data_IF_600821969564
#
_entry.id   IF_600821969564
#
_cell.length_a   1.000
_cell.length_b   1.000
_cell.length_c   1.000
_cell.angle_alpha   90.00
_cell.angle_beta   90.00
_cell.angle_gamma   90.00
#
_symmetry.space_group_name_H-M   'P 1'
#
loop_
_entity.id
_entity.type
_entity.pdbx_description
1 polymer ?
#
# COMPACT_ATOMS: atom_id res chain seq x y z
N UNK A 1 -30.38 -10.63 -47.61
CA UNK A 1 -30.74 -11.05 -45.99
C UNK A 1 -29.63 -11.24 -45.27
N UNK A 2 -28.48 -10.83 -45.47
CA UNK A 2 -27.31 -11.01 -45.02
C UNK A 2 -26.67 -9.54 -43.91
N UNK A 3 -26.65 -8.47 -44.23
CA UNK A 3 -26.61 -7.58 -43.55
C UNK A 3 -27.05 -7.47 -42.01
N UNK A 4 -28.31 -7.40 -41.84
CA UNK A 4 -29.01 -7.40 -40.38
C UNK A 4 -28.49 -7.77 -39.31
N UNK A 5 -27.46 -9.49 -39.56
CA UNK A 5 -27.10 -10.26 -38.65
C UNK A 5 -25.51 -9.68 -38.04
N UNK A 6 -25.30 -9.04 -38.61
CA UNK A 6 -24.16 -8.51 -38.17
C UNK A 6 -23.68 -7.11 -37.42
N UNK A 7 -25.02 -6.34 -37.13
CA UNK A 7 -25.05 -5.48 -36.57
C UNK A 7 -25.31 -5.60 -34.98
N UNK A 8 -26.40 -6.67 -35.11
CA UNK A 8 -27.06 -7.24 -33.56
C UNK A 8 -25.60 -8.09 -33.10
N UNK A 9 -24.89 -8.54 -33.39
CA UNK A 9 -23.55 -9.86 -32.86
C UNK A 9 -22.75 -7.91 -32.28
N UNK A 10 -22.78 -7.32 -33.02
CA UNK A 10 -21.58 -6.40 -32.29
C UNK A 10 -22.20 -5.57 -31.34
N UNK A 11 -24.09 -5.10 -31.28
CA UNK A 11 -24.18 -4.32 -30.28
C UNK A 11 -24.46 -5.25 -29.02
N UNK A 12 -24.67 -6.59 -29.26
CA UNK A 12 -25.00 -7.09 -27.49
C UNK A 12 -22.92 -7.27 -27.55
N UNK A 13 -22.40 -7.38 -28.42
CA UNK A 13 -20.73 -7.39 -27.27
C UNK A 13 -20.40 -6.12 -27.11
N UNK A 14 -20.87 -5.24 -27.13
CA UNK A 14 -20.77 -3.61 -26.97
C UNK A 14 -21.21 -3.50 -25.11
N UNK A 15 -22.65 -4.00 -25.42
CA UNK A 15 -23.68 -4.11 -24.01
C UNK A 15 -23.32 -4.94 -22.80
N UNK A 16 -22.63 -6.31 -23.54
CA UNK A 16 -22.03 -7.13 -22.92
C UNK A 16 -20.82 -6.45 -22.21
N UNK A 17 -20.01 -5.97 -22.68
CA UNK A 17 -18.94 -4.66 -22.22
C UNK A 17 -19.05 -3.74 -21.39
N UNK A 18 -20.43 -3.39 -21.49
CA UNK A 18 -20.41 -2.20 -20.47
C UNK A 18 -20.85 -2.49 -19.44
N UNK A 19 -21.62 -3.72 -19.37
CA UNK A 19 -22.54 -4.61 -18.72
C UNK A 19 -21.29 -4.96 -17.33
N UNK A 20 -20.11 -5.16 -17.79
CA UNK A 20 -18.78 -6.22 -17.32
C UNK A 20 -17.95 -4.70 -16.83
N UNK A 21 -18.21 -3.83 -17.21
CA UNK A 21 -17.51 -2.11 -16.67
C UNK A 21 -18.35 -1.94 -15.70
N UNK A 22 -19.45 -1.64 -15.71
CA UNK A 22 -20.97 -1.29 -14.22
C UNK A 22 -20.76 -1.95 -13.25
N UNK A 23 -20.37 -3.73 -13.60
CA UNK A 23 -20.33 -4.33 -12.82
C UNK A 23 -19.26 -4.20 -11.70
N UNK A 24 -17.83 -3.91 -12.32
CA UNK A 24 -16.87 -3.78 -12.08
C UNK A 24 -16.35 -2.24 -11.46
N UNK A 25 -16.98 -1.17 -11.68
CA UNK A 25 -17.03 0.10 -10.48
C UNK A 25 -18.02 -0.09 -9.79
N UNK A 26 -19.05 -0.85 -9.48
CA UNK A 26 -19.98 -1.12 -8.60
C UNK A 26 -19.32 -2.01 -7.55
N UNK A 27 -18.70 -2.40 -8.40
CA UNK A 27 -17.74 -3.72 -6.98
C UNK A 27 -16.87 -2.87 -6.12
N UNK A 28 -16.29 -2.14 -6.86
CA UNK A 28 -14.88 -1.41 -6.79
C UNK A 28 -15.54 -0.26 -5.44
N UNK A 29 -16.36 0.18 -5.61
CA UNK A 29 -17.18 1.55 -4.75
C UNK A 29 -17.68 0.44 -3.55
N UNK A 30 -18.42 -0.43 -3.52
CA UNK A 30 -19.02 -1.05 -2.57
C UNK A 30 -18.10 -1.24 -2.12
N UNK A 31 -16.44 -1.88 -2.34
CA UNK A 31 -15.67 -2.22 -1.48
C UNK A 31 -15.48 -1.35 -1.20
N UNK A 32 -15.08 0.26 -1.10
CA UNK A 32 -14.16 1.00 -0.46
C UNK A 32 -15.19 1.95 0.34
N UNK A 33 -16.27 1.69 0.38
CA UNK A 33 -17.64 2.22 1.10
C UNK A 33 -17.26 1.10 2.84
N UNK A 34 -17.07 -0.46 2.23
CA UNK A 34 -17.34 -0.90 3.26
C UNK A 34 -15.96 -0.94 3.98
N UNK A 35 -15.25 -0.83 3.17
CA UNK A 35 -13.64 -0.77 4.06
C UNK A 35 -13.34 0.44 4.84
N UNK A 36 -14.03 1.58 5.28
CA UNK A 36 -14.27 2.94 5.50
C UNK A 36 -15.17 3.13 6.68
N UNK A 37 -16.52 1.88 6.63
CA UNK A 37 -17.12 2.26 8.13
C UNK A 37 -16.62 0.82 8.89
N UNK A 38 -16.26 -0.09 8.11
CA UNK A 38 -15.30 -1.54 8.97
C UNK A 38 -15.14 -1.33 10.58
N UNK A 39 -15.50 -1.48 11.02
CA UNK A 39 -15.37 -2.38 12.93
C UNK A 39 -14.71 -3.83 12.66
N UNK A 40 -13.84 -3.97 13.43
CA UNK A 40 -12.80 -5.22 13.47
C UNK A 40 -13.58 -5.36 15.36
N UNK A 41 -13.93 -6.84 15.36
CA UNK A 41 -13.50 -7.35 16.33
C UNK A 41 -12.56 -7.92 17.22
N UNK A 42 -12.44 -8.15 18.54
CA UNK A 42 -11.72 -8.60 18.99
C UNK A 42 -10.48 -9.70 18.37
N UNK A 43 -11.26 -10.52 17.69
CA UNK A 43 -10.61 -11.94 17.29
C UNK A 43 -9.79 -11.55 16.03
N UNK A 44 -10.45 -10.71 15.08
CA UNK A 44 -9.56 -9.92 14.08
C UNK A 44 -8.44 -8.93 14.29
N UNK A 45 -8.57 -8.42 15.18
CA UNK A 45 -7.28 -7.57 15.83
C UNK A 45 -5.81 -8.46 16.15
N UNK A 46 -6.67 -9.75 16.85
CA UNK A 46 -5.73 -10.91 17.56
C UNK A 46 -4.78 -11.28 16.15
N UNK A 47 -5.99 -11.77 15.45
CA UNK A 47 -5.54 -11.89 14.18
C UNK A 47 -4.39 -11.47 13.42
N UNK A 48 -4.63 -9.78 12.70
CA UNK A 48 -3.76 -8.80 12.65
C UNK A 48 -2.65 -8.70 13.13
N UNK A 49 -2.26 -8.94 14.38
CA UNK A 49 -1.60 -8.63 15.43
C UNK A 49 -0.27 -9.81 15.18
N UNK A 50 -1.31 -10.62 14.95
CA UNK A 50 -0.25 -12.35 14.86
C UNK A 50 0.13 -12.26 13.22
N UNK A 51 -0.10 -11.96 12.49
CA UNK A 51 -0.30 -11.50 10.89
C UNK A 51 1.24 -10.81 10.95
N UNK A 52 2.37 -11.43 9.92
CA UNK A 52 3.24 -10.32 9.48
C UNK A 52 3.96 -10.25 7.67
N UNK A 53 3.97 -9.17 7.38
CA UNK A 53 4.38 -9.07 6.13
C UNK A 53 5.30 -8.94 5.73
N UNK A 54 6.31 -9.85 4.96
CA UNK A 54 7.65 -10.15 4.31
C UNK A 54 7.51 -9.29 3.10
N UNK A 55 8.66 -8.05 2.92
CA UNK A 55 8.78 -7.33 1.61
C UNK A 55 9.75 -7.95 1.20
N UNK A 56 9.91 -8.26 -0.04
CA UNK A 56 11.19 -9.23 -0.73
C UNK A 56 11.84 -7.89 -1.80
N UNK A 57 12.99 -7.60 -1.84
CA UNK A 57 13.90 -6.81 -2.89
C UNK A 57 15.37 -7.29 -3.31
N UNK A 58 15.64 -6.87 -4.09
CA UNK A 58 17.24 -7.23 -4.40
C UNK A 58 17.73 -7.27 -3.47
N UNK A 59 17.40 -6.24 -2.20
CA UNK A 59 18.74 -6.59 -1.13
C UNK A 59 18.27 -7.22 -0.32
N UNK A 60 17.43 -7.81 -0.17
CA UNK A 60 16.76 -8.62 0.92
C UNK A 60 15.35 -9.05 1.49
N UNK A 61 15.34 -9.49 2.38
CA UNK A 61 13.93 -9.06 3.27
C UNK A 61 14.16 -8.13 4.27
N UNK A 62 12.48 -7.45 4.63
CA UNK A 62 12.13 -6.67 5.51
C UNK A 62 10.99 -7.64 6.39
N UNK A 63 10.52 -7.60 7.23
CA UNK A 63 9.77 -8.15 8.07
C UNK A 63 9.15 -6.86 8.92
N UNK A 64 8.05 -7.03 8.80
CA UNK A 64 6.79 -5.81 9.09
C UNK A 64 5.82 -6.83 10.51
N UNK A 65 5.58 -6.22 11.46
CA UNK A 65 4.89 -6.34 12.32
C UNK A 65 3.81 -5.39 12.31
N UNK A 66 2.60 -5.40 12.82
CA UNK A 66 1.00 -4.77 12.94
C UNK A 66 0.64 -4.02 13.99
N UNK A 67 0.10 -2.91 13.80
CA UNK A 67 -0.49 -2.75 15.37
C UNK A 67 -1.81 -2.05 15.13
N UNK A 68 -2.62 -3.52 14.99
CA UNK A 68 -4.38 -3.67 14.82
C UNK A 68 -5.21 -2.60 15.84
N UNK A 69 -4.61 -2.30 16.74
CA UNK A 69 -4.93 -2.06 18.22
C UNK A 69 -5.73 -0.60 17.64
N UNK A 70 -4.54 -0.15 17.08
CA UNK A 70 -4.16 1.79 17.45
C UNK A 70 -4.77 1.87 15.28
N UNK A 71 -4.48 1.26 14.54
CA UNK A 71 -5.00 1.29 13.25
C UNK A 71 -5.40 0.86 12.63
N UNK A 72 -6.64 -0.08 12.90
CA UNK A 72 -7.19 -1.62 12.30
C UNK A 72 -7.02 -1.24 10.81
N UNK A 73 -8.09 -0.51 10.43
CA UNK A 73 -8.35 -0.36 8.95
C UNK A 73 -7.08 -0.17 8.28
N UNK A 74 -6.14 0.38 9.00
CA UNK A 74 -4.65 0.69 7.60
C UNK A 74 -3.78 -1.08 7.42
N UNK A 75 -4.09 -1.23 8.97
CA UNK A 75 -3.61 -2.72 8.99
C UNK A 75 -4.18 -3.55 7.77
N UNK A 76 -5.31 -3.98 7.93
CA UNK A 76 -6.19 -4.33 7.08
C UNK A 76 -6.89 -3.98 5.84
N UNK A 77 -6.41 -2.90 5.38
CA UNK A 77 -6.41 -2.86 3.85
C UNK A 77 -4.79 -3.00 3.43
N UNK A 78 -3.67 -3.03 4.26
CA UNK A 78 -2.62 -3.04 3.33
C UNK A 78 -2.13 -4.46 3.43
N UNK A 79 -2.74 -5.34 4.77
CA UNK A 79 -2.69 -6.97 4.26
C UNK A 79 -3.93 -7.39 3.00
N UNK A 80 -4.52 -6.69 2.93
CA UNK A 80 -5.40 -7.66 1.99
C UNK A 80 -5.20 -6.95 0.28
N UNK A 81 -4.16 -5.99 0.13
CA UNK A 81 -3.19 -5.28 -1.18
C UNK A 81 -2.32 -6.38 -1.15
N UNK A 82 -1.55 -6.77 -0.47
CA UNK A 82 -0.28 -7.44 0.01
C UNK A 82 -1.27 -8.99 -0.66
N UNK A 83 -1.86 -9.69 0.24
CA UNK A 83 -2.83 -11.05 -0.32
C UNK A 83 -3.14 -10.73 -1.75
N UNK A 84 -3.46 -9.84 -2.18
CA UNK A 84 -3.75 -9.69 -3.78
C UNK A 84 -2.55 -9.44 -4.54
N UNK A 85 -1.50 -9.50 -4.23
CA UNK A 85 -0.08 -8.67 -5.33
C UNK A 85 -0.30 -7.54 -5.92
N UNK A 86 -1.43 -7.04 -5.25
CA UNK A 86 -1.26 -5.33 -4.95
C UNK A 86 0.13 -4.85 -5.39
N UNK A 87 1.14 -4.98 -4.37
CA UNK A 87 2.45 -4.54 -3.99
C UNK A 87 3.61 -4.88 -5.09
N UNK A 88 3.09 -6.14 -5.84
CA UNK A 88 4.13 -6.61 -6.76
C UNK A 88 4.57 -6.43 -7.72
N UNK A 89 5.93 -5.87 -7.90
CA UNK A 89 6.42 -4.28 -8.84
C UNK A 89 6.61 -3.10 -8.74
N UNK A 90 5.93 -2.93 -7.68
CA UNK A 90 5.57 -1.72 -6.91
C UNK A 90 7.26 -1.24 -6.57
N UNK A 91 7.76 0.01 -6.48
CA UNK A 91 9.07 -0.09 -5.92
C UNK A 91 9.27 1.14 -4.57
N UNK A 92 10.16 1.11 -3.95
CA UNK A 92 10.50 2.64 -3.13
C UNK A 92 10.86 3.54 -3.88
N UNK A 93 9.91 4.52 -3.94
CA UNK A 93 10.04 5.14 -5.32
C UNK A 93 10.82 7.40 -4.68
N UNK A 94 10.84 6.70 -3.27
CA UNK A 94 11.40 8.01 -2.76
C UNK A 94 12.08 7.21 -1.58
N UNK A 95 13.72 7.85 -1.81
CA UNK A 95 14.12 7.61 -0.63
C UNK A 95 14.91 8.85 0.02
N UNK A 96 14.66 9.05 1.27
CA UNK A 96 15.81 10.37 1.73
C UNK A 96 16.44 9.95 3.13
N UNK A 97 17.97 9.71 2.96
CA UNK A 97 18.61 9.89 3.95
C UNK A 97 18.45 10.62 5.43
N UNK A 98 18.63 9.87 6.42
CA UNK A 98 18.05 10.66 7.71
C UNK A 98 16.99 10.61 7.70
N UNK A 99 15.81 9.98 7.00
CA UNK A 99 14.67 10.65 6.85
C UNK A 99 13.84 9.12 7.23
N UNK A 100 13.07 8.49 5.78
CA UNK A 100 12.21 7.54 5.43
C UNK A 100 12.82 7.30 4.08
N UNK A 101 12.14 5.70 3.98
CA UNK A 101 12.36 5.14 2.60
C UNK A 101 10.80 5.02 2.01
N UNK A 102 9.97 5.11 0.99
CA UNK A 102 8.86 5.55 0.70
C UNK A 102 8.22 4.59 -0.46
N UNK A 103 7.25 3.74 -0.24
CA UNK A 103 7.17 2.93 -1.39
C UNK A 103 5.29 2.58 -1.40
N UNK A 104 4.82 1.36 -2.51
CA UNK A 104 3.48 0.80 -2.38
C UNK A 104 2.43 1.95 -3.31
N UNK A 105 3.15 2.63 -3.85
CA UNK A 105 2.58 3.32 -5.49
C UNK A 105 2.71 2.56 -6.53
N UNK A 106 1.23 1.68 -6.87
CA UNK A 106 1.08 1.62 -7.86
C UNK A 106 1.70 2.10 -9.42
N UNK A 107 1.47 2.97 -9.42
CA UNK A 107 2.35 3.74 -10.36
C UNK A 107 3.61 3.91 -10.60
N UNK A 108 4.63 3.49 -9.56
CA UNK A 108 6.01 2.82 -9.86
C UNK A 108 6.48 1.95 -10.27
N UNK A 109 5.26 1.11 -11.00
CA UNK A 109 5.21 -0.08 -11.52
C UNK A 109 6.12 0.42 -12.60
N UNK A 110 5.71 1.70 -13.87
CA UNK A 110 5.83 2.29 -14.67
C UNK A 110 7.21 2.55 -14.89
N UNK A 111 8.16 2.12 -15.94
CA UNK A 111 9.52 3.01 -15.86
C UNK A 111 9.24 4.71 -16.07
N UNK A 112 7.73 5.19 -16.71
CA UNK A 112 7.47 6.81 -16.44
C UNK A 112 7.83 7.41 -15.63
N UNK A 113 8.78 7.85 -14.70
CA UNK A 113 8.74 8.30 -13.38
C UNK A 113 8.55 9.37 -12.84
N UNK A 114 7.17 10.37 -14.34
CA UNK A 114 6.88 11.58 -14.07
C UNK A 114 5.67 11.19 -13.19
N UNK A 115 5.11 10.17 -13.09
CA UNK A 115 3.62 9.52 -12.27
C UNK A 115 4.33 9.00 -10.96
N UNK A 116 5.22 8.81 -10.81
CA UNK A 116 5.90 7.89 -9.25
C UNK A 116 5.31 8.87 -7.70
N UNK A 117 4.60 8.49 -7.08
CA UNK A 117 4.11 8.90 -6.32
C UNK A 117 2.51 10.06 -6.13
N UNK A 118 1.98 9.98 -7.47
CA UNK A 118 0.74 10.21 -7.02
C UNK A 118 -0.30 9.08 -7.29
N UNK A 119 -0.46 7.82 -7.48
CA UNK A 119 -1.21 6.37 -7.31
C UNK A 119 -1.38 5.96 -6.00
N UNK A 120 -2.43 5.00 -6.24
CA UNK A 120 -2.98 4.51 -5.21
C UNK A 120 -4.55 3.51 -5.61
N UNK A 121 -4.95 2.70 -4.35
CA UNK A 121 -5.96 1.84 -4.52
C UNK A 121 -7.37 1.83 -5.09
N UNK A 122 -7.22 3.10 -5.28
CA UNK A 122 -9.17 3.28 -6.14
C UNK A 122 -9.70 3.58 -4.53
N UNK A 123 -9.34 3.97 -3.87
CA UNK A 123 -9.86 4.20 -2.11
C UNK A 123 -8.88 5.32 -1.20
N UNK A 124 -9.35 5.90 -0.40
CA UNK A 124 -8.66 6.26 0.76
C UNK A 124 -9.29 5.82 2.19
N UNK A 125 -7.98 6.04 2.62
CA UNK A 125 -8.67 5.71 4.40
C UNK A 125 -8.73 6.81 5.25
N UNK A 126 -9.64 6.79 6.39
CA UNK A 126 -9.77 7.56 7.59
C UNK A 126 -8.77 7.74 8.30
N UNK A 127 -8.14 8.83 8.65
CA UNK A 127 -6.70 8.78 9.20
C UNK A 127 -6.92 8.15 11.00
N UNK A 128 -6.03 7.27 11.23
CA UNK A 128 -5.91 6.84 12.56
C UNK A 128 -4.78 7.26 12.93
N UNK A 129 -4.88 8.34 13.77
CA UNK A 129 -3.79 8.92 14.74
C UNK A 129 -3.40 8.64 16.04
N UNK A 130 -2.33 7.96 16.54
CA UNK A 130 -2.02 8.11 17.65
C UNK A 130 -1.04 8.34 18.61
N UNK A 131 -0.60 8.18 19.40
CA UNK A 131 0.73 8.21 20.21
C UNK A 131 2.00 7.99 19.98
N UNK A 132 1.93 7.04 19.26
CA UNK A 132 2.98 5.82 19.01
C UNK A 132 4.52 7.07 18.04
N UNK A 133 5.66 7.06 18.63
CA UNK A 133 5.89 7.63 17.76
C UNK A 133 7.18 7.30 16.56
N UNK A 134 7.26 8.48 15.30
CA UNK A 134 7.81 7.64 14.38
C UNK A 134 9.31 7.99 15.09
N UNK A 135 10.06 6.66 15.43
CA UNK A 135 11.17 6.21 15.55
C UNK A 135 11.70 5.78 14.18
N UNK A 136 12.91 5.22 14.36
CA UNK A 136 13.52 4.54 13.13
C UNK A 136 13.09 2.87 13.10
N UNK A 137 12.80 2.77 11.91
CA UNK A 137 11.58 1.24 11.95
C UNK A 137 10.37 1.63 12.10
N UNK A 138 9.88 2.84 12.73
CA UNK A 138 8.19 2.63 12.20
C UNK A 138 7.88 2.87 10.68
N UNK A 139 6.66 1.93 10.62
CA UNK A 139 5.75 1.69 9.28
C UNK A 139 4.91 2.59 9.40
N UNK A 140 4.57 3.74 8.54
CA UNK A 140 3.30 4.72 8.76
C UNK A 140 2.79 5.09 7.37
N UNK A 141 1.74 5.54 7.21
CA UNK A 141 0.63 6.18 5.91
C UNK A 141 1.27 7.36 5.04
N UNK A 142 1.51 7.12 4.09
CA UNK A 142 2.21 8.22 3.38
C UNK A 142 0.41 8.84 3.02
N UNK A 143 0.20 10.60 2.50
CA UNK A 143 -0.88 11.05 2.66
C UNK A 143 -0.63 12.77 1.82
N UNK A 144 -1.41 12.79 1.14
CA UNK A 144 -1.35 14.06 0.59
C UNK A 144 -1.98 15.24 1.88
N UNK A 145 -2.21 16.62 1.57
CA UNK A 145 -2.41 17.45 2.47
C UNK A 145 -3.33 17.04 3.39
N UNK A 146 -4.37 16.48 2.67
CA UNK A 146 -5.86 15.89 3.16
C UNK A 146 -5.38 14.54 4.21
N UNK A 147 -5.71 14.65 5.68
CA UNK A 147 -5.86 13.47 6.68
C UNK A 147 -6.32 12.17 6.41
N UNK A 148 -7.08 12.28 5.83
CA UNK A 148 -7.89 11.59 5.09
C UNK A 148 -7.66 10.70 3.48
N UNK A 149 -6.45 11.24 3.13
CA UNK A 149 -6.10 10.80 1.71
C UNK A 149 -4.98 9.35 1.99
N UNK A 150 -4.80 8.31 2.80
CA UNK A 150 -4.34 7.95 2.50
C UNK A 150 -4.51 6.51 1.81
N UNK A 151 -3.98 5.86 1.16
CA UNK A 151 -4.11 5.19 0.19
C UNK A 151 -2.99 3.45 0.37
N UNK A 152 -2.64 3.19 -0.36
CA UNK A 152 -1.81 2.53 -0.05
C UNK A 152 -0.08 2.67 0.02
N UNK A 153 0.50 3.91 -0.29
CA UNK A 153 1.71 4.52 0.17
C UNK A 153 2.20 3.97 1.44
N UNK A 154 3.22 3.90 1.55
CA UNK A 154 3.74 3.50 2.64
C UNK A 154 4.96 4.47 3.06
N UNK A 155 5.18 4.59 4.18
CA UNK A 155 7.10 5.11 4.53
C UNK A 155 7.63 4.37 5.24
N UNK A 156 8.65 4.05 5.81
CA UNK A 156 9.50 3.21 6.72
C UNK A 156 10.58 4.26 7.16
N UNK A 157 10.41 4.91 9.03
CA UNK A 157 11.26 5.72 9.27
C UNK A 157 12.89 4.95 9.41
N UNK A 158 13.85 5.80 8.65
CA UNK A 158 15.54 5.79 8.71
C UNK A 158 16.05 5.97 9.68
N UNK A 159 15.42 7.03 10.45
CA UNK A 159 15.83 8.06 11.62
C UNK A 159 14.61 8.96 12.69
N UNK A 160 14.76 8.68 13.54
CA UNK A 160 13.56 9.27 14.16
C UNK A 160 12.95 10.82 13.88
N UNK A 161 11.82 10.95 13.37
CA UNK A 161 11.13 11.85 12.95
C UNK A 161 9.89 12.42 13.99
N UNK A 162 10.11 12.82 14.82
CA UNK A 162 9.03 13.25 16.22
C UNK A 162 8.16 14.72 15.40
N UNK A 163 8.28 15.11 14.16
CA UNK A 163 7.84 16.07 13.54
C UNK A 163 6.37 15.77 13.01
N UNK A 164 6.71 14.56 12.45
CA UNK A 164 5.11 13.19 12.00
C UNK A 164 3.90 13.00 13.02
N UNK A 165 4.37 12.92 14.30
CA UNK A 165 3.71 12.55 15.27
C UNK A 165 2.28 13.07 15.58
N UNK A 166 1.44 12.32 15.91
CA UNK A 166 0.10 12.60 16.00
C UNK A 166 -0.72 13.01 14.18
N UNK A 167 0.01 13.37 12.85
CA UNK A 167 -0.49 13.71 12.24
C UNK A 167 -0.48 12.55 10.56
N UNK A 168 0.28 11.37 11.12
CA UNK A 168 0.36 10.55 9.88
C UNK A 168 -0.04 9.09 10.51
N UNK A 169 -0.79 8.17 10.28
CA UNK A 169 -0.97 6.49 11.06
C UNK A 169 -0.26 6.12 11.09
N UNK A 170 0.55 5.78 11.88
CA UNK A 170 1.78 4.63 12.45
C UNK A 170 0.56 3.21 12.55
N UNK A 171 0.71 1.98 11.37
CA UNK A 171 0.45 1.08 11.89
C UNK A 171 1.08 -0.21 11.71
N UNK A 172 2.28 0.01 11.47
CA UNK A 172 3.26 -1.43 12.24
C UNK A 172 4.60 -0.25 12.19
N UNK A 173 5.70 -1.83 12.65
CA UNK A 173 7.22 -1.07 12.57
C UNK A 173 7.99 -2.58 11.75
N UNK A 174 8.52 -2.12 11.29
CA UNK A 174 10.01 -3.31 11.05
C UNK A 174 10.65 -3.99 12.21
N UNK A 175 10.14 -5.25 12.05
CA UNK A 175 10.97 -6.41 13.36
C UNK A 175 12.26 -7.13 12.78
N UNK A 176 12.68 -7.49 11.52
CA UNK A 176 13.43 -7.52 10.82
C UNK A 176 14.36 -7.09 9.93
N UNK A 177 15.07 -6.63 9.10
CA UNK A 177 15.88 -6.11 8.23
C UNK A 177 15.75 -4.89 8.09
N UNK A 178 16.03 -4.12 9.36
CA UNK A 178 16.28 -2.44 9.37
C UNK A 178 17.85 -2.31 8.23
N UNK A 179 18.64 -3.53 8.62
CA UNK A 179 20.14 -3.16 7.76
C UNK A 179 19.51 -3.72 5.87
N UNK A 180 18.99 -3.81 5.37
CA UNK A 180 18.10 -3.88 4.06
C UNK A 180 17.53 -2.46 3.37
N UNK A 181 16.42 -2.21 4.66
CA UNK A 181 16.29 -0.27 4.86
C UNK A 181 17.47 0.55 4.98
N UNK A 182 18.72 0.43 5.35
CA UNK A 182 19.82 0.74 5.01
C UNK A 182 20.26 1.27 3.98
N UNK A 183 20.47 -0.29 3.33
CA UNK A 183 21.12 0.02 1.97
C UNK A 183 20.09 0.63 0.89
N UNK A 184 18.69 0.33 0.71
CA UNK A 184 17.62 1.07 0.65
C UNK A 184 17.88 2.31 0.23
N UNK A 185 17.91 3.33 1.49
CA UNK A 185 17.93 4.36 1.18
C UNK A 185 19.63 4.79 1.40
N UNK A 186 20.41 3.93 1.05
CA UNK A 186 21.69 4.91 0.93
C UNK A 186 21.80 4.94 -1.01
N UNK A 187 20.63 4.29 -2.18
CA UNK A 187 21.00 4.05 -3.04
C UNK A 187 20.87 5.45 -3.86
N UNK A 188 21.95 5.67 -4.62
CA UNK A 188 22.39 6.93 -5.73
C UNK A 188 20.33 7.69 -6.21
N UNK A 189 20.00 8.62 -6.05
CA UNK A 189 18.58 8.99 -6.17
C UNK A 189 18.68 10.50 -7.32
N UNK A 190 17.70 10.09 -8.06
CA UNK A 190 17.62 12.10 -8.55
C UNK A 190 17.21 12.75 -7.63
N UNK A 191 16.82 14.01 -8.52
CA UNK A 191 16.50 15.46 -7.65
C UNK A 191 15.34 15.24 -6.85
N UNK A 192 14.56 14.29 -7.25
CA UNK A 192 12.79 13.90 -6.69
C UNK A 192 13.21 13.12 -5.70
N UNK A 193 14.59 12.38 -5.22
CA UNK A 193 14.72 11.55 -4.53
C UNK A 193 14.26 9.69 -4.94
N UNK A 194 13.88 9.64 -6.04
CA UNK A 194 13.77 8.42 -6.40
C UNK A 194 15.04 7.94 -6.76
N UNK A 195 15.01 6.63 -6.32
CA UNK A 195 16.43 5.82 -6.75
C UNK A 195 16.73 5.77 -8.24
N UNK A 196 17.74 5.92 -8.65
CA UNK A 196 18.42 6.00 -10.24
C UNK A 196 18.09 4.59 -10.49
N UNK A 197 18.71 3.27 -9.66
CA UNK A 197 18.21 2.15 -10.42
C UNK A 197 16.71 1.61 -9.24
N UNK A 198 15.82 1.30 -10.08
CA UNK A 198 14.73 0.25 -9.24
C UNK A 198 14.99 -0.15 -8.15
N UNK A 199 14.36 0.31 -7.63
CA UNK A 199 14.18 -1.15 -6.21
C UNK A 199 12.85 -1.40 -5.79
N UNK A 200 12.43 -2.62 -6.56
CA UNK A 200 10.87 -3.37 -6.59
C UNK A 200 11.00 -4.02 -5.18
N UNK A 201 9.95 -3.97 -5.22
CA UNK A 201 9.61 -5.10 -4.02
C UNK A 201 8.34 -5.90 -4.12
N UNK A 202 8.41 -7.43 -3.57
CA UNK A 202 7.19 -8.12 -3.52
C UNK A 202 6.62 -8.46 -2.24
N UNK A 203 5.29 -8.30 -1.66
CA UNK A 203 4.95 -8.29 -0.50
C UNK A 203 4.15 -9.41 0.01
N UNK A 204 4.78 -10.39 0.59
CA UNK A 204 3.78 -12.03 1.50
C UNK A 204 3.35 -11.55 2.71
N UNK A 205 2.13 -12.08 2.69
CA UNK A 205 1.51 -11.77 4.28
C UNK A 205 2.03 -13.79 4.63
N UNK A 206 2.52 -13.58 5.89
CA UNK A 206 2.28 -14.69 6.61
C UNK A 206 1.78 -14.66 8.04
N UNK A 207 0.67 -15.42 7.73
CA UNK A 207 -0.50 -15.53 8.48
C UNK A 207 0.09 -16.26 9.28
N UNK A 208 -0.38 -16.81 10.96
CA UNK A 208 -0.25 -17.38 12.34
C UNK A 208 -0.87 -18.67 11.46
N UNK A 209 -0.10 -19.45 12.23
CA UNK A 209 0.03 -20.79 12.22
C UNK A 209 -1.49 -21.26 12.94
N UNK A 210 -2.55 -21.94 11.72
CA UNK A 210 -4.02 -22.00 12.18
C UNK A 210 -3.96 -23.61 13.09
N UNK A 211 -3.91 -22.47 14.80
CA UNK A 211 -4.62 -23.89 15.42
C UNK A 211 -5.90 -24.26 15.52
#
# INVERSE_FOLDING_TARGET
>A
MCYFQRYALGAMRYAFLVLLLFLFVNNSQAFSEQSRSRTFNKQEIERMKQTKAVLETKFGEITLKFFPEVAPKHVNSFIELASSGFFDGTTFHRVVPGFVIQGGDPNSKSEDRSQHGTGGPGYTLEAEFSNIPHKRGTLSMARAADPNSAGSQFFICVADAAFLDGQYTVFGEVSEGMDVVDQIVAQPRDSRDNPNERVEMKVKIVAPEGK
#
